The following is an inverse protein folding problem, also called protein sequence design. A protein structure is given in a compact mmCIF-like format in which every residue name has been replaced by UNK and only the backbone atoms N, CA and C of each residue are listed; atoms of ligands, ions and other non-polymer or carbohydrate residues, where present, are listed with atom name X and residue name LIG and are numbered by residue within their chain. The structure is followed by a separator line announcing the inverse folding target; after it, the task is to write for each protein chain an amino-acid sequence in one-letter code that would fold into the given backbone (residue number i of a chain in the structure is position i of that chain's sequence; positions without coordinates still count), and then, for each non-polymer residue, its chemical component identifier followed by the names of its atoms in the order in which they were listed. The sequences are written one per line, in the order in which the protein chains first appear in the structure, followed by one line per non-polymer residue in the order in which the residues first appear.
data_IF_485883569135
#
_entry.id   IF_485883569135
#
_cell.length_a   1.000
_cell.length_b   1.000
_cell.length_c   1.000
_cell.angle_alpha   90.00
_cell.angle_beta   90.00
_cell.angle_gamma   90.00
#
_symmetry.space_group_name_H-M   'P 1'
#
loop_
_entity.id
_entity.type
_entity.pdbx_description
1 polymer ?
#
# COMPACT_ATOMS: atom_id res chain seq x y z
N UNK A 1 12.98 -17.13 -2.63
CA UNK A 1 12.43 -18.19 -1.60
C UNK A 1 11.65 -17.10 -0.36
N UNK A 2 10.27 -16.59 -0.85
CA UNK A 2 9.54 -15.76 -0.25
C UNK A 2 8.91 -16.23 0.74
N UNK A 3 9.70 -15.70 2.54
CA UNK A 3 9.08 -15.45 3.74
C UNK A 3 7.95 -14.54 3.61
N UNK A 4 7.07 -14.97 3.64
CA UNK A 4 5.89 -14.21 3.63
C UNK A 4 5.21 -14.02 5.45
N UNK A 5 5.62 -14.66 6.23
CA UNK A 5 4.77 -15.06 7.50
C UNK A 5 5.98 -15.16 8.64
N UNK A 6 6.82 -14.15 9.25
CA UNK A 6 7.26 -13.92 10.27
C UNK A 6 6.67 -12.23 10.58
N UNK A 7 5.88 -12.94 11.93
CA UNK A 7 5.40 -11.58 12.59
C UNK A 7 6.37 -10.51 13.37
N UNK A 8 6.75 -9.99 12.06
CA UNK A 8 7.57 -8.70 12.40
C UNK A 8 6.84 -7.80 13.48
N UNK A 9 6.92 -7.44 14.71
CA UNK A 9 6.36 -6.27 15.43
C UNK A 9 6.66 -5.01 14.37
N UNK A 10 5.51 -4.57 14.30
CA UNK A 10 5.79 -3.14 13.30
C UNK A 10 6.69 -2.53 14.42
N UNK A 11 7.70 -1.64 13.68
CA UNK A 11 8.27 -0.73 14.45
C UNK A 11 7.24 0.59 14.46
N UNK A 12 7.19 1.39 15.40
CA UNK A 12 6.58 2.57 15.59
C UNK A 12 6.39 3.44 14.79
N UNK A 13 7.38 3.33 14.15
CA UNK A 13 8.04 4.92 13.17
C UNK A 13 6.94 4.32 11.88
N UNK A 14 7.06 3.11 11.64
CA UNK A 14 6.82 2.30 10.14
C UNK A 14 5.21 2.75 10.66
N UNK A 15 4.51 2.54 10.92
CA UNK A 15 3.34 2.29 11.54
C UNK A 15 2.97 4.01 11.61
N UNK A 16 3.30 5.05 11.86
CA UNK A 16 2.95 6.06 11.93
C UNK A 16 3.39 6.50 10.26
N UNK A 17 4.19 6.14 10.08
CA UNK A 17 4.51 6.83 8.37
C UNK A 17 3.86 5.94 7.65
N UNK A 18 2.55 4.76 7.80
CA UNK A 18 1.77 4.12 7.28
C UNK A 18 0.29 4.96 7.54
N UNK A 19 0.35 5.27 8.56
CA UNK A 19 -0.90 6.18 8.89
C UNK A 19 -1.05 7.25 8.33
N UNK A 20 0.50 7.80 8.23
CA UNK A 20 0.22 9.26 7.40
C UNK A 20 -0.12 8.99 5.82
N UNK A 21 0.33 7.85 5.16
CA UNK A 21 0.25 7.70 3.77
C UNK A 21 -1.00 7.49 3.59
N UNK A 22 -1.96 6.58 4.72
CA UNK A 22 -3.56 6.46 4.36
C UNK A 22 -4.28 8.13 4.74
N UNK A 23 -3.46 9.08 5.58
CA UNK A 23 -4.20 10.24 5.88
C UNK A 23 -4.04 10.76 4.89
N UNK A 24 -3.29 10.98 4.09
CA UNK A 24 -3.09 11.50 2.94
C UNK A 24 -3.52 10.93 1.78
N UNK A 25 -3.75 9.95 1.29
CA UNK A 25 -4.45 9.40 0.21
C UNK A 25 -6.09 9.73 0.64
N UNK A 26 -6.40 10.08 1.99
CA UNK A 26 -7.95 10.60 2.44
C UNK A 26 -8.22 12.01 1.60
N UNK A 27 -7.27 13.01 1.78
CA UNK A 27 -7.67 14.38 1.84
C UNK A 27 -8.23 14.62 0.49
N UNK A 28 -9.67 15.29 1.14
CA UNK A 28 -10.95 15.69 0.30
C UNK A 28 -10.33 16.40 -0.66
N UNK A 29 -9.52 16.93 -1.19
CA UNK A 29 -9.07 17.64 -2.56
C UNK A 29 -9.00 16.79 -3.63
N UNK A 30 -8.77 15.29 -3.56
CA UNK A 30 -8.45 14.51 -4.55
C UNK A 30 -9.85 14.59 -5.00
N UNK A 31 -10.75 14.22 -3.99
CA UNK A 31 -12.15 14.07 -4.24
C UNK A 31 -12.75 14.59 -5.20
N UNK A 32 -12.84 16.27 -4.46
CA UNK A 32 -13.53 17.48 -4.92
C UNK A 32 -13.23 18.81 -6.14
N UNK A 33 -11.74 17.86 -6.19
CA UNK A 33 -10.46 18.93 -6.89
C UNK A 33 -10.53 18.31 -7.98
N UNK A 34 -9.76 16.95 -7.88
CA UNK A 34 -9.01 16.06 -8.99
C UNK A 34 -9.95 15.12 -9.69
N UNK A 35 -11.10 15.14 -9.50
CA UNK A 35 -12.59 14.01 -9.84
C UNK A 35 -12.19 12.45 -9.17
N UNK A 36 -11.32 12.25 -8.66
CA UNK A 36 -11.09 10.93 -7.88
C UNK A 36 -12.72 10.20 -7.61
N UNK A 37 -12.71 9.68 -8.29
CA UNK A 37 -14.11 8.95 -7.52
C UNK A 37 -14.40 8.65 -6.21
N UNK A 38 -15.04 9.03 -5.33
CA UNK A 38 -15.34 8.94 -3.89
C UNK A 38 -15.78 7.14 -3.87
N UNK A 39 -15.47 6.37 -4.28
CA UNK A 39 -15.69 4.82 -4.45
C UNK A 39 -14.38 4.09 -3.36
N UNK A 40 -14.59 3.00 -3.46
CA UNK A 40 -13.81 2.26 -2.79
C UNK A 40 -12.48 1.79 -3.50
N UNK A 41 -12.74 1.65 -4.83
CA UNK A 41 -11.75 1.71 -6.26
C UNK A 41 -10.88 2.55 -5.73
N UNK A 42 -11.78 3.97 -5.96
CA UNK A 42 -11.16 5.04 -5.86
C UNK A 42 -9.97 5.38 -4.91
N UNK A 43 -10.37 5.17 -3.27
CA UNK A 43 -9.60 5.38 -2.49
C UNK A 43 -8.45 4.65 -2.26
N UNK A 44 -8.73 2.98 -3.21
CA UNK A 44 -7.53 1.76 -3.34
C UNK A 44 -6.89 2.85 -4.03
N UNK A 45 -6.62 3.20 -5.22
CA UNK A 45 -5.86 3.35 -6.02
C UNK A 45 -5.33 4.54 -5.63
N UNK A 46 -5.59 5.62 -5.02
CA UNK A 46 -4.92 6.83 -4.45
C UNK A 46 -4.17 6.58 -3.39
N UNK A 47 -4.52 5.26 -2.56
CA UNK A 47 -3.59 4.98 -1.46
C UNK A 47 -2.02 4.03 -1.99
N UNK A 48 -2.36 3.22 -3.41
CA UNK A 48 -1.31 2.34 -4.04
C UNK A 48 -0.49 3.68 -4.55
N UNK A 49 -1.10 4.85 -4.99
CA UNK A 49 0.04 5.70 -5.39
C UNK A 49 0.56 6.54 -4.21
N UNK A 50 0.44 7.03 -3.29
CA UNK A 50 0.53 7.26 -2.31
C UNK A 50 2.04 6.49 -1.78
N UNK A 51 1.46 5.14 -1.35
CA UNK A 51 2.36 3.84 -0.93
C UNK A 51 3.30 3.78 -1.67
N UNK A 52 3.03 4.03 -3.07
CA UNK A 52 4.02 3.99 -4.51
C UNK A 52 5.59 5.32 -4.19
N UNK A 53 4.76 5.65 -4.42
CA UNK A 53 5.73 7.28 -4.17
C UNK A 53 6.55 7.22 -2.63
N UNK A 54 6.05 7.02 -1.77
CA UNK A 54 7.11 7.16 -0.11
C UNK A 54 8.36 5.16 -0.52
N UNK A 55 7.48 4.75 -1.02
CA UNK A 55 8.81 3.63 -1.23
C UNK A 55 9.40 3.44 -2.10
N UNK A 56 9.34 4.24 -3.36
CA UNK A 56 10.07 4.65 -4.50
C UNK A 56 11.28 6.09 -3.69
N UNK A 57 10.89 7.25 -3.40
CA UNK A 57 11.60 7.65 -2.59
C UNK A 57 12.48 6.88 -1.49
N UNK A 58 12.08 6.18 -0.55
CA UNK A 58 12.89 5.65 0.44
C UNK A 58 14.24 4.66 -0.03
N UNK A 59 13.91 4.15 -1.38
CA UNK A 59 14.71 3.27 -2.16
C UNK A 59 16.29 3.75 -2.14
N UNK A 60 16.16 5.30 -3.09
CA UNK A 60 17.12 6.19 -2.35
C UNK A 60 18.20 6.49 -1.81
N UNK A 61 17.64 6.28 -0.21
CA UNK A 61 17.97 6.55 1.22
C UNK A 61 19.28 5.03 1.76
N UNK A 62 19.74 4.24 0.79
CA UNK A 62 20.39 3.39 1.36
C UNK A 62 19.81 2.20 1.57
N UNK A 63 20.49 1.13 2.73
CA UNK A 63 20.47 0.49 3.08
C UNK A 63 18.93 0.20 4.04
N UNK A 64 18.74 1.78 5.17
CA UNK A 64 17.94 1.74 5.88
C UNK A 64 16.79 1.87 5.21
N UNK A 65 16.63 3.00 4.43
CA UNK A 65 15.43 3.81 3.24
C UNK A 65 14.70 2.28 2.63
N UNK A 66 15.60 1.22 2.07
CA UNK A 66 15.34 -0.06 1.88
C UNK A 66 14.26 -0.96 2.59
N UNK A 67 15.02 -0.83 3.46
CA UNK A 67 14.41 -1.28 4.44
C UNK A 67 13.27 -0.86 4.96
N UNK A 68 13.19 0.38 5.36
CA UNK A 68 11.96 1.70 5.61
C UNK A 68 11.03 1.15 4.86
N UNK A 69 11.35 0.90 3.33
CA UNK A 69 10.69 1.06 2.30
C UNK A 69 9.91 -0.61 2.09
N UNK A 70 10.28 -2.09 2.40
CA UNK A 70 9.84 -2.61 2.39
C UNK A 70 8.86 -3.16 3.47
N UNK A 71 9.38 -2.72 4.88
CA UNK A 71 8.49 -2.20 5.60
C UNK A 71 7.30 -1.91 5.88
N UNK A 72 7.17 -0.43 4.98
CA UNK A 72 5.64 0.24 4.53
C UNK A 72 4.94 -0.80 3.65
N UNK A 73 5.73 -1.35 2.42
CA UNK A 73 4.91 -2.18 1.50
C UNK A 73 4.37 -3.38 1.93
N UNK A 74 5.16 -3.59 3.27
CA UNK A 74 4.54 -5.16 3.85
C UNK A 74 2.89 -4.85 4.88
N UNK A 75 3.11 -3.17 5.52
CA UNK A 75 2.15 -3.05 6.22
C UNK A 75 0.47 -2.51 5.36
N UNK A 76 1.62 -1.95 3.91
CA UNK A 76 0.06 -1.58 2.99
C UNK A 76 -0.66 -3.28 2.64
N UNK A 77 0.52 -4.73 2.24
CA UNK A 77 -0.19 -5.62 1.99
C UNK A 77 -0.84 -5.87 3.13
N UNK A 78 -0.46 -6.06 4.52
CA UNK A 78 -1.25 -6.47 5.51
C UNK A 78 -2.37 -5.67 5.60
N UNK A 79 -2.62 -4.41 5.32
CA UNK A 79 -4.00 -3.72 5.45
C UNK A 79 -4.80 -4.12 3.96
N UNK A 80 -4.33 -4.24 3.11
CA UNK A 80 -5.19 -4.63 1.94
C UNK A 80 -5.80 -6.12 1.87
N UNK A 81 -5.17 -6.95 2.63
CA UNK A 81 -5.45 -8.36 2.87
C UNK A 81 -6.49 -8.08 3.81
N UNK A 82 -6.83 -6.99 4.90
CA UNK A 82 -7.58 -7.36 5.84
C UNK A 82 -9.05 -6.70 5.40
N UNK A 83 -8.44 -5.29 4.69
CA UNK A 83 -10.13 -5.02 4.00
C UNK A 83 -10.71 -5.99 2.97
N UNK A 84 -10.01 -6.74 2.07
CA UNK A 84 -10.30 -7.09 1.23
C UNK A 84 -11.28 -8.79 1.87
N UNK A 85 -10.60 -8.98 3.06
CA UNK A 85 -11.94 -10.04 3.94
C UNK A 85 -12.79 -9.71 4.65
N UNK A 86 -12.75 -7.81 4.68
CA UNK A 86 -13.79 -6.92 5.80
C UNK A 86 -14.94 -7.68 4.76
N UNK A 87 -14.48 -7.04 3.56
CA UNK A 87 -15.48 -7.20 2.33
C UNK A 87 -15.93 -8.32 1.88
N UNK A 88 -15.91 -9.53 2.61
CA UNK A 88 -16.27 -10.69 2.31
C UNK A 88 -15.92 -11.31 1.10
N UNK A 89 -14.42 -10.55 0.67
CA UNK A 89 -13.93 -11.44 -0.53
C UNK A 89 -13.79 -13.05 -0.07
N UNK A 90 -13.98 -13.79 -0.28
CA UNK A 90 -13.67 -14.95 -0.02
C UNK A 90 -11.95 -15.63 -0.13
N UNK A 91 -11.75 -16.53 1.07
CA UNK A 91 -10.63 -16.26 0.87
C UNK A 91 -9.21 -17.23 0.03
N UNK A 92 -9.88 -17.80 -1.17
CA UNK A 92 -9.55 -18.29 -2.24
C UNK A 92 -9.24 -17.26 -3.22
N UNK A 93 -9.86 -15.94 -3.18
CA UNK A 93 -10.09 -15.38 -3.92
C UNK A 93 -9.20 -13.91 -3.52
N UNK A 94 -8.60 -14.08 -2.34
CA UNK A 94 -7.83 -12.87 -1.84
C UNK A 94 -6.26 -12.88 -2.28
N UNK A 95 -5.52 -14.24 -3.00
CA UNK A 95 -4.40 -13.86 -3.13
C UNK A 95 -4.57 -13.91 -4.57
N UNK A 96 -5.15 -14.17 -5.30
CA UNK A 96 -5.39 -13.55 -6.85
C UNK A 96 -5.46 -11.95 -6.89
N UNK A 97 -6.52 -11.27 -5.87
CA UNK A 97 -6.52 -10.26 -6.08
C UNK A 97 -5.39 -9.51 -5.41
N UNK A 98 -4.65 -9.42 -4.48
CA UNK A 98 -3.27 -8.88 -3.75
C UNK A 98 -2.15 -9.67 -4.94
N UNK A 99 -1.98 -10.29 -5.96
CA UNK A 99 -0.93 -10.60 -6.86
C UNK A 99 -1.53 -9.40 -7.63
N UNK A 100 -3.13 -9.35 -8.36
CA UNK A 100 -2.92 -8.71 -9.65
C UNK A 100 -2.87 -6.95 -8.56
N UNK A 101 -3.03 -6.83 -7.68
CA UNK A 101 -2.21 -5.22 -6.91
C UNK A 101 -0.84 -5.13 -7.18
N UNK A 102 -0.03 -6.15 -6.36
CA UNK A 102 1.14 -6.30 -6.65
C UNK A 102 1.75 -5.99 -8.05
N UNK A 103 0.91 -6.78 -8.97
CA UNK A 103 1.74 -6.42 -10.41
C UNK A 103 1.23 -5.20 -10.89
N UNK A 104 0.41 -4.33 -10.51
CA UNK A 104 -0.02 -2.95 -10.59
C UNK A 104 0.99 -1.93 -10.34
N UNK A 105 1.31 -2.42 -8.73
CA UNK A 105 1.99 -1.69 -8.57
C UNK A 105 3.35 -1.83 -8.82
N UNK A 106 3.74 -2.97 -9.19
CA UNK A 106 5.33 -3.16 -9.37
C UNK A 106 5.64 -2.72 -11.23
N UNK A 107 4.21 -2.72 -12.25
CA UNK A 107 4.04 -2.73 -13.06
C UNK A 107 4.18 -0.70 -13.79
N UNK A 108 3.00 0.15 -12.28
CA UNK A 108 3.26 1.11 -12.50
C UNK A 108 4.67 1.43 -11.84
N UNK A 109 5.14 1.16 -11.01
CA UNK A 109 6.76 1.77 -10.88
C UNK A 109 7.55 1.99 -12.39
N UNK A 110 6.90 0.90 -13.13
CA UNK A 110 7.99 1.42 -14.38
C UNK A 110 7.67 2.47 -15.41
N UNK A 111 6.19 3.18 -15.14
CA UNK A 111 5.89 3.73 -15.95
C UNK A 111 5.78 5.31 -15.29
N UNK A 112 5.97 5.17 -14.07
CA UNK A 112 6.46 6.57 -13.33
C UNK A 112 7.55 7.13 -13.16
#
# INVERSE_FOLDING_TARGET
MFSLFRRHQPHPSIERLYGAIVAQSRQPAFYTHFDVADSMEGRLELLILHTFLVCHRLKGEGEAGRAASQATFDAFLDDLDRTLRELGVGDLSVPKRMKKIGQAFYGRTAAY
#
